data_IF_264787525366
#
_entry.id   IF_264787525366
#
_cell.length_a   1.000
_cell.length_b   1.000
_cell.length_c   1.000
_cell.angle_alpha   90.00
_cell.angle_beta   90.00
_cell.angle_gamma   90.00
#
_symmetry.space_group_name_H-M   'P 1'
#
loop_
_entity.id
_entity.type
_entity.pdbx_description
1 polymer ?
#
# COMPACT_ATOMS: atom_id res chain seq x y z
N UNK A 1 -2.52 -32.09 -44.67
CA UNK A 1 -1.18 -30.82 -44.06
C UNK A 1 -1.65 -30.49 -42.65
N UNK A 2 -0.62 -30.77 -42.25
CA UNK A 2 -0.83 -30.36 -40.44
C UNK A 2 -0.05 -28.90 -40.41
N UNK A 3 -0.97 -27.47 -39.81
CA UNK A 3 -0.29 -26.45 -39.79
C UNK A 3 0.22 -26.78 -37.91
N UNK A 4 1.74 -26.68 -37.60
CA UNK A 4 2.55 -26.40 -36.83
C UNK A 4 2.06 -25.30 -36.56
N UNK A 5 1.34 -24.68 -35.37
CA UNK A 5 1.46 -23.14 -34.49
C UNK A 5 2.47 -23.34 -33.60
N UNK A 6 3.30 -22.53 -34.46
CA UNK A 6 4.72 -21.58 -33.10
C UNK A 6 4.08 -21.07 -32.58
N UNK A 7 3.75 -20.88 -31.03
CA UNK A 7 3.50 -20.09 -29.90
C UNK A 7 4.87 -19.43 -30.22
N UNK A 8 5.12 -18.09 -30.61
CA UNK A 8 6.30 -17.94 -30.10
C UNK A 8 6.29 -16.49 -28.63
N UNK A 9 6.51 -17.25 -28.00
CA UNK A 9 6.63 -17.05 -26.39
C UNK A 9 7.54 -15.63 -26.66
N UNK A 10 6.43 -14.72 -26.66
CA UNK A 10 7.46 -12.99 -26.63
C UNK A 10 7.69 -12.87 -25.41
N UNK A 11 9.11 -13.39 -25.19
CA UNK A 11 10.07 -12.57 -23.63
C UNK A 11 10.00 -11.49 -23.47
N UNK A 12 9.02 -10.56 -22.95
CA UNK A 12 8.84 -9.42 -22.47
C UNK A 12 10.22 -9.05 -22.01
N UNK A 13 11.55 -8.71 -22.69
CA UNK A 13 12.14 -8.22 -22.73
C UNK A 13 12.17 -6.26 -21.62
N UNK A 14 11.55 -6.59 -20.50
CA UNK A 14 11.31 -5.40 -19.38
C UNK A 14 12.47 -4.85 -18.96
N UNK A 15 12.82 -3.88 -19.91
CA UNK A 15 14.05 -2.79 -19.56
C UNK A 15 13.88 -2.50 -18.18
N UNK A 16 15.18 -3.77 -17.40
CA UNK A 16 14.83 -3.39 -16.02
C UNK A 16 15.79 -1.69 -15.71
N UNK A 17 14.48 -0.47 -15.26
CA UNK A 17 15.45 0.44 -15.28
C UNK A 17 15.93 0.46 -13.90
N UNK A 18 17.19 0.26 -14.44
CA UNK A 18 18.66 0.09 -13.64
C UNK A 18 18.65 1.58 -12.52
N UNK A 19 18.71 1.14 -11.39
CA UNK A 19 19.10 2.61 -10.52
C UNK A 19 20.32 2.79 -10.93
N UNK A 20 20.28 4.11 -11.27
CA UNK A 20 21.66 4.66 -12.06
C UNK A 20 22.89 5.03 -11.00
N UNK A 21 22.42 5.32 -9.63
CA UNK A 21 23.10 4.99 -8.54
C UNK A 21 23.70 3.86 -8.18
N UNK A 22 23.52 2.76 -8.11
CA UNK A 22 23.83 1.61 -7.66
C UNK A 22 24.75 0.78 -9.42
N UNK A 23 24.14 1.15 -10.40
CA UNK A 23 24.85 1.06 -11.47
C UNK A 23 26.45 1.52 -11.48
N UNK A 24 26.72 3.00 -10.61
CA UNK A 24 27.86 3.82 -11.27
C UNK A 24 29.01 3.23 -10.36
N UNK A 25 28.67 1.81 -9.67
CA UNK A 25 29.21 0.93 -8.71
C UNK A 25 30.94 0.15 -9.14
N UNK A 26 32.15 0.96 -9.43
CA UNK A 26 32.94 0.41 -10.28
C UNK A 26 33.11 -1.47 -10.19
N UNK A 27 32.65 -2.33 -9.30
CA UNK A 27 32.87 -3.24 -9.95
C UNK A 27 31.22 -4.36 -9.47
N UNK A 28 31.03 -5.49 -10.22
CA UNK A 28 29.73 -6.23 -9.96
C UNK A 28 29.06 -6.51 -8.16
N UNK A 29 30.42 -6.81 -7.99
CA UNK A 29 30.00 -7.15 -6.69
C UNK A 29 29.50 -6.14 -5.40
N UNK A 30 30.28 -4.80 -5.84
CA UNK A 30 29.91 -3.47 -5.03
C UNK A 30 28.34 -3.10 -5.84
N UNK A 31 27.88 -3.24 -7.28
CA UNK A 31 26.80 -2.93 -8.14
C UNK A 31 25.55 -3.53 -7.03
N UNK A 32 25.73 -5.18 -6.62
CA UNK A 32 25.05 -5.76 -5.72
C UNK A 32 24.98 -5.71 -4.54
N UNK A 33 25.73 -5.55 -3.52
CA UNK A 33 26.31 -5.10 -2.22
C UNK A 33 25.03 -3.85 -2.44
N UNK A 34 24.48 -2.76 -2.97
CA UNK A 34 24.12 -1.32 -3.58
C UNK A 34 22.47 -1.69 -3.27
N UNK A 35 22.51 -2.59 -4.04
CA UNK A 35 21.17 -3.29 -4.29
C UNK A 35 20.81 -3.63 -3.28
N UNK A 36 21.11 -4.81 -2.77
CA UNK A 36 21.00 -5.47 -1.20
C UNK A 36 20.43 -4.22 -0.01
N UNK A 37 21.88 -3.38 -0.17
CA UNK A 37 21.38 -2.43 0.78
C UNK A 37 20.17 -1.66 1.15
N UNK A 38 19.57 -1.18 -0.52
CA UNK A 38 18.56 -0.40 -0.14
C UNK A 38 17.14 -0.91 -1.13
N UNK A 39 17.08 -2.47 -1.05
CA UNK A 39 15.91 -3.06 -1.30
C UNK A 39 15.06 -3.39 -0.10
N UNK A 40 15.58 -3.20 1.53
CA UNK A 40 14.93 -3.33 2.68
C UNK A 40 13.53 -1.64 2.38
N UNK A 41 14.25 -1.21 1.68
CA UNK A 41 13.10 0.61 1.88
C UNK A 41 12.23 0.17 1.10
N UNK A 42 12.72 -0.50 -0.13
CA UNK A 42 11.34 -0.92 -0.93
C UNK A 42 10.95 -2.20 -0.24
N UNK A 43 11.03 -3.10 0.43
CA UNK A 43 10.24 -3.97 1.22
C UNK A 43 8.99 -3.07 2.09
N UNK A 44 9.98 -2.83 2.71
CA UNK A 44 8.99 -1.90 3.79
C UNK A 44 7.61 -1.09 3.07
N UNK A 45 8.28 -0.19 2.09
CA UNK A 45 7.20 0.55 1.57
C UNK A 45 6.03 -0.68 0.56
N UNK A 46 6.56 -2.20 0.44
CA UNK A 46 5.79 -3.12 0.06
C UNK A 46 4.94 -3.33 0.87
N UNK A 47 5.06 -3.86 2.01
CA UNK A 47 4.69 -3.93 3.26
C UNK A 47 2.95 -2.86 3.59
N UNK A 48 3.43 -1.80 3.51
CA UNK A 48 2.63 -0.68 3.90
C UNK A 48 2.31 -0.18 2.43
N UNK A 49 1.96 -0.84 1.18
CA UNK A 49 0.65 -0.96 0.29
C UNK A 49 -0.07 -2.12 0.43
N UNK A 50 0.40 -3.48 1.18
CA UNK A 50 -0.41 -4.61 1.33
C UNK A 50 -1.35 -3.78 3.06
N UNK A 51 -0.44 -3.59 3.53
CA UNK A 51 -2.08 -2.67 4.91
C UNK A 51 -2.23 -1.87 4.74
N UNK A 52 -2.34 -0.55 3.66
CA UNK A 52 -3.26 0.46 3.08
C UNK A 52 -4.34 -0.86 2.47
N UNK A 53 -3.75 -1.28 1.48
CA UNK A 53 -5.69 -2.02 0.84
C UNK A 53 -5.89 -3.02 1.63
N UNK A 54 -5.57 -3.83 2.68
CA UNK A 54 -5.95 -4.68 3.47
C UNK A 54 -7.51 -3.76 4.05
N UNK A 55 -6.75 -2.93 4.70
CA UNK A 55 -7.87 -1.89 5.90
C UNK A 55 -8.81 -1.20 4.62
N UNK A 56 -8.37 -1.06 3.22
CA UNK A 56 -9.28 0.26 3.14
C UNK A 56 -10.99 -0.17 2.96
N UNK A 57 -11.94 0.55 3.14
CA UNK A 57 -13.09 0.12 3.23
C UNK A 57 -13.95 -0.46 1.86
N UNK A 58 -13.20 -0.35 0.73
CA UNK A 58 -13.54 -0.49 -0.49
C UNK A 58 -13.15 -2.08 -0.91
N UNK A 59 -12.20 -2.44 0.19
CA UNK A 59 -11.61 -4.19 -1.02
C UNK A 59 -12.82 -4.90 0.15
N UNK A 60 -12.95 -6.01 -0.93
CA UNK A 60 -13.90 -6.74 -0.49
C UNK A 60 -12.68 -8.78 -0.36
N UNK A 61 -13.58 -9.04 0.30
CA UNK A 61 -13.06 -10.35 0.83
C UNK A 61 -12.11 -11.55 -0.31
N UNK A 62 -13.14 -10.96 -1.16
CA UNK A 62 -12.55 -12.01 -2.78
C UNK A 62 -11.50 -11.42 -2.92
N UNK A 63 -11.39 -9.74 -3.06
CA UNK A 63 -9.94 -8.84 -3.12
C UNK A 63 -8.72 -9.45 -2.26
N UNK A 64 -8.96 -9.24 -1.15
CA UNK A 64 -8.23 -9.84 -0.33
C UNK A 64 -7.37 -11.28 -0.64
N UNK A 65 -8.80 -12.95 -0.87
CA UNK A 65 -8.25 -13.66 -1.43
C UNK A 65 -7.17 -13.51 -2.38
N UNK A 66 -7.67 -13.02 -3.22
CA UNK A 66 -6.78 -12.72 -4.63
C UNK A 66 -5.53 -11.63 -4.30
N UNK A 67 -5.32 -11.02 -3.59
CA UNK A 67 -4.43 -10.54 -2.93
C UNK A 67 -3.05 -11.23 -2.73
N UNK A 68 -3.84 -11.95 -1.56
CA UNK A 68 -2.94 -13.14 -1.17
C UNK A 68 -2.22 -13.82 -2.28
N UNK A 69 -2.71 -14.65 -2.95
CA UNK A 69 -3.01 -15.60 -3.88
C UNK A 69 -1.92 -14.93 -4.94
N UNK A 70 -1.97 -13.42 -5.77
CA UNK A 70 -1.21 -12.69 -6.14
C UNK A 70 0.44 -12.63 -5.75
N UNK A 71 0.44 -12.76 -3.92
CA UNK A 71 1.22 -12.03 -3.63
C UNK A 71 2.58 -13.46 -3.78
N UNK A 72 1.97 -14.44 -3.39
CA UNK A 72 2.47 -16.06 -3.15
C UNK A 72 3.05 -16.31 -4.61
N UNK A 73 2.04 -16.03 -5.51
CA UNK A 73 2.42 -16.16 -7.00
C UNK A 73 3.83 -15.39 -7.18
N UNK A 74 3.74 -13.72 -7.02
CA UNK A 74 5.03 -13.40 -7.17
C UNK A 74 5.99 -13.79 -6.72
N UNK A 75 5.89 -14.08 -5.20
CA UNK A 75 7.03 -14.43 -4.25
C UNK A 75 8.00 -15.62 -5.02
N UNK A 76 6.66 -16.75 -5.52
CA UNK A 76 7.69 -18.21 -6.42
C UNK A 76 7.81 -17.45 -7.33
N UNK A 77 7.80 -16.47 -8.01
CA UNK A 77 8.67 -16.53 -9.33
C UNK A 77 9.87 -15.51 -9.30
N UNK A 78 10.15 -14.14 -7.87
CA UNK A 78 10.61 -14.35 -7.98
C UNK A 78 11.85 -14.39 -7.87
N UNK A 79 11.81 -15.93 -6.82
CA UNK A 79 12.63 -16.98 -6.15
C UNK A 79 13.19 -17.80 -7.85
N UNK A 80 11.73 -18.31 -8.28
CA UNK A 80 12.39 -19.40 -9.27
C UNK A 80 13.36 -18.34 -10.37
N UNK A 81 12.96 -17.18 -10.90
CA UNK A 81 13.49 -16.33 -11.78
C UNK A 81 14.76 -15.78 -11.86
N UNK A 82 15.03 -14.68 -10.36
CA UNK A 82 15.88 -13.82 -10.20
C UNK A 82 17.34 -14.77 -9.90
N UNK A 83 18.18 -13.96 -9.91
CA UNK A 83 20.04 -14.84 -9.25
C UNK A 83 20.60 -13.66 -9.09
N UNK A 84 20.59 -12.76 -8.93
CA UNK A 84 20.65 -11.53 -8.76
C UNK A 84 20.17 -9.96 -7.64
N UNK A 85 20.90 -9.14 -7.14
CA UNK A 85 20.40 -8.74 -6.37
C UNK A 85 20.09 -7.28 -7.15
N UNK A 86 19.98 -7.30 -8.39
CA UNK A 86 19.41 -6.16 -9.24
C UNK A 86 18.08 -6.96 -9.61
N UNK A 87 18.35 -7.99 -10.15
CA UNK A 87 16.91 -8.59 -10.27
C UNK A 87 15.83 -8.42 -9.42
N UNK A 88 16.47 -8.65 -7.82
CA UNK A 88 15.19 -8.81 -7.21
C UNK A 88 14.67 -7.68 -6.27
N UNK A 89 15.71 -6.66 -6.84
CA UNK A 89 15.19 -4.85 -6.44
C UNK A 89 14.03 -4.72 -7.17
N UNK A 90 14.49 -4.47 -8.84
CA UNK A 90 13.80 -4.55 -10.41
C UNK A 90 12.49 -5.17 -9.87
N UNK A 91 12.64 -6.62 -9.41
CA UNK A 91 10.57 -7.37 -9.61
C UNK A 91 10.36 -6.44 -8.23
N UNK A 92 10.86 -5.89 -7.04
CA UNK A 92 10.14 -5.18 -6.10
C UNK A 92 9.75 -4.07 -6.30
N UNK A 93 10.34 -3.26 -7.04
CA UNK A 93 9.80 -1.78 -7.42
C UNK A 93 8.82 -2.18 -8.25
N UNK A 94 9.03 -3.33 -9.19
CA UNK A 94 7.78 -3.09 -10.09
C UNK A 94 6.48 -3.75 -9.19
N UNK A 95 6.66 -4.95 -8.11
CA UNK A 95 5.39 -4.90 -7.34
C UNK A 95 5.50 -3.77 -7.02
N UNK A 96 5.97 -2.60 -5.87
CA UNK A 96 5.14 -1.62 -5.46
C UNK A 96 4.56 -0.67 -6.40
N UNK A 97 5.06 -0.70 -7.60
CA UNK A 97 3.96 0.42 -8.52
C UNK A 97 2.64 -0.60 -9.09
N UNK A 98 2.46 -2.10 -9.16
CA UNK A 98 1.79 -2.53 -8.82
C UNK A 98 0.76 -2.78 -7.74
N UNK A 99 0.93 -2.45 -6.71
CA UNK A 99 0.77 -2.46 -5.67
C UNK A 99 -0.22 -0.95 -5.67
N UNK A 100 0.61 -0.04 -5.84
CA UNK A 100 0.59 1.55 -6.04
C UNK A 100 -0.91 1.82 -7.02
N UNK A 101 -1.08 0.93 -8.29
CA UNK A 101 -1.66 0.87 -8.95
C UNK A 101 -3.14 0.47 -8.32
N UNK A 102 -3.12 -0.53 -7.94
CA UNK A 102 -4.53 -1.70 -7.24
C UNK A 102 -5.22 -0.26 -6.02
N UNK A 103 -3.90 0.30 -4.87
CA UNK A 103 -4.36 1.13 -4.18
C UNK A 103 -4.73 2.47 -4.87
N UNK A 104 -4.61 3.37 -5.77
CA UNK A 104 -5.19 4.33 -6.76
C UNK A 104 -6.80 3.56 -7.02
N UNK A 105 -6.71 2.59 -7.77
CA UNK A 105 -7.92 2.33 -7.94
C UNK A 105 -9.29 1.84 -7.29
N UNK A 106 -8.76 1.67 -6.01
CA UNK A 106 -9.56 1.76 -4.92
C UNK A 106 -10.29 2.98 -4.41
N UNK A 107 -9.64 3.89 -4.97
CA UNK A 107 -9.76 5.35 -4.90
C UNK A 107 -9.30 5.97 -3.46
N UNK A 108 -9.94 7.28 -3.11
CA UNK A 108 -9.79 7.77 -2.06
C UNK A 108 -10.13 6.78 -0.61
N UNK A 109 -9.47 7.00 0.59
CA UNK A 109 -10.62 6.58 1.18
C UNK A 109 -12.01 7.14 1.11
N UNK A 110 -12.80 7.04 1.09
CA UNK A 110 -14.34 8.38 1.28
C UNK A 110 -14.45 7.93 2.76
N UNK A 111 -14.40 8.51 3.52
CA UNK A 111 -15.32 8.68 4.57
C UNK A 111 -16.66 8.29 4.70
N UNK A 112 -16.74 6.89 4.26
CA UNK A 112 -18.39 6.61 4.69
C UNK A 112 -18.87 7.23 5.89
N UNK A 113 -19.83 7.85 5.86
CA UNK A 113 -20.72 8.07 7.71
C UNK A 113 -20.14 7.04 7.98
N UNK A 114 -19.49 6.97 9.12
CA UNK A 114 -19.74 6.49 10.33
C UNK A 114 -19.93 7.36 11.01
N UNK A 115 -21.63 7.28 10.89
CA UNK A 115 -21.92 7.89 12.46
C UNK A 115 -21.38 8.24 13.66
N UNK A 116 -20.84 7.01 14.07
CA UNK A 116 -20.17 6.99 15.34
C UNK A 116 -18.50 8.01 15.60
N UNK A 117 -18.30 8.70 14.54
CA UNK A 117 -16.80 9.61 14.47
C UNK A 117 -17.12 10.90 14.35
N UNK A 118 -17.99 10.88 13.19
CA UNK A 118 -18.73 12.01 12.72
C UNK A 118 -19.21 12.70 13.92
N UNK A 119 -19.86 12.09 14.73
CA UNK A 119 -20.91 13.02 15.93
C UNK A 119 -19.92 14.02 16.95
N UNK A 120 -18.84 12.98 17.71
CA UNK A 120 -17.92 13.53 18.53
C UNK A 120 -16.75 14.48 17.73
N UNK A 121 -16.67 14.46 16.48
CA UNK A 121 -15.81 15.46 16.16
C UNK A 121 -17.05 16.54 15.53
N UNK A 122 -18.10 16.47 15.47
CA UNK A 122 -19.06 18.07 15.71
C UNK A 122 -19.05 18.58 16.97
N UNK A 123 -19.09 17.59 18.16
CA UNK A 123 -18.94 18.42 19.40
C UNK A 123 -17.53 18.89 19.90
N UNK A 124 -16.72 18.56 19.19
CA UNK A 124 -15.19 18.68 19.05
C UNK A 124 -15.30 19.99 18.76
N UNK A 125 -15.59 20.56 17.44
CA UNK A 125 -16.00 21.60 16.83
C UNK A 125 -16.67 22.76 17.46
N UNK A 126 -17.63 22.18 17.71
CA UNK A 126 -18.67 23.31 18.21
C UNK A 126 -17.98 24.07 19.35
N UNK A 127 -17.30 23.06 20.37
CA UNK A 127 -16.85 23.58 21.56
C UNK A 127 -15.85 24.19 21.45
N UNK A 128 -15.04 24.02 20.01
CA UNK A 128 -13.72 25.07 20.10
C UNK A 128 -14.21 26.22 19.24
N UNK A 129 -15.54 26.19 18.80
CA UNK A 129 -15.85 27.61 17.92
C UNK A 129 -16.26 28.35 19.29
N UNK A 130 -16.62 28.04 20.19
CA UNK A 130 -17.21 28.63 21.28
C UNK A 130 -15.80 29.38 22.23
N UNK A 131 -15.10 27.77 22.57
CA UNK A 131 -13.92 28.06 23.48
C UNK A 131 -12.50 28.79 22.96
N UNK A 132 -12.20 28.43 21.58
CA UNK A 132 -11.08 28.76 20.99
C UNK A 132 -10.57 27.21 20.71
N UNK A 133 -9.97 27.44 19.73
CA UNK A 133 -9.63 26.48 18.75
C UNK A 133 -8.26 25.51 19.66
N UNK A 134 -7.69 25.96 20.20
CA UNK A 134 -6.84 25.44 21.18
C UNK A 134 -7.20 24.68 22.56
N UNK A 135 -8.74 25.02 22.71
CA UNK A 135 -9.61 24.28 23.91
C UNK A 135 -8.83 23.27 24.16
N UNK A 136 -8.78 23.01 25.78
CA UNK A 136 -7.87 21.82 25.70
C UNK A 136 -9.24 20.82 26.14
N UNK A 137 -9.90 19.46 25.63
CA UNK A 137 -10.94 18.79 25.77
C UNK A 137 -9.98 17.29 26.43
N UNK A 138 -10.71 16.93 27.69
CA UNK A 138 -10.57 15.71 29.19
C UNK A 138 -11.45 14.81 28.62
N UNK A 139 -10.88 13.75 28.74
CA UNK A 139 -11.43 12.46 28.60
C UNK A 139 -13.01 12.20 29.22
N UNK A 140 -12.68 13.02 30.11
CA UNK A 140 -14.69 12.88 30.68
C UNK A 140 -15.54 13.37 29.33
N UNK A 141 -15.42 14.62 29.15
CA UNK A 141 -15.96 15.45 28.22
C UNK A 141 -16.14 13.93 26.63
N UNK A 142 -14.82 13.89 26.39
CA UNK A 142 -14.98 13.01 25.53
C UNK A 142 -16.04 12.01 25.68
N UNK A 143 -16.03 11.74 26.53
CA UNK A 143 -16.72 10.20 26.99
C UNK A 143 -18.53 10.38 27.04
N UNK A 144 -18.79 11.86 27.67
CA UNK A 144 -20.27 12.69 27.57
C UNK A 144 -20.50 12.92 26.29
N UNK A 145 -19.85 13.34 25.22
CA UNK A 145 -20.36 13.16 24.03
C UNK A 145 -20.55 12.11 22.98
N UNK A 146 -19.89 10.96 23.17
CA UNK A 146 -19.86 9.53 23.19
C UNK A 146 -21.34 9.04 23.46
N UNK A 147 -22.09 9.56 24.76
CA UNK A 147 -23.16 9.23 25.33
C UNK A 147 -23.86 9.49 24.15
N UNK A 148 -23.87 11.36 24.32
CA UNK A 148 -24.34 12.30 23.63
C UNK A 148 -25.08 11.23 21.79
N UNK A 149 -24.24 10.84 21.60
CA UNK A 149 -24.10 10.25 20.07
C UNK A 149 -24.60 9.13 19.71
N UNK A 150 -24.55 8.43 21.32
CA UNK A 150 -25.20 6.98 21.20
C UNK A 150 -27.29 7.19 21.31
N UNK A 151 -26.87 8.20 21.84
CA UNK A 151 -28.36 8.85 22.20
C UNK A 151 -29.05 9.70 20.91
N UNK A 152 -28.21 9.89 20.07
CA UNK A 152 -29.01 10.51 18.39
C UNK A 152 -28.24 12.17 18.34
N UNK A 153 -28.05 12.48 19.63
CA UNK A 153 -27.74 13.90 19.90
C UNK A 153 -26.90 14.78 18.85
N UNK A 154 -26.92 16.08 18.38
CA UNK A 154 -26.01 16.97 17.82
C UNK A 154 -25.59 18.14 18.63
N UNK A 155 -24.36 18.97 18.32
CA UNK A 155 -23.96 19.92 18.80
C UNK A 155 -24.80 20.79 17.99
#
# INVERSE_FOLDING_TARGET
MKAAILILATLFSTTSLANSYCESRGTTRAIFQCYDAIAPSEMEKMKGFYEKIRNHPATTQEALQLLEFDHQNWAGLLDASCRDSRCGYTALVNRNNALAGRLNALGPVQAGNSEPENCVDSWISAFREEMGEDAMIVGEQLDEWKGWCSEGKQP
#
